data_IF_690008317719
#
_entry.id   IF_690008317719
#
_cell.length_a   1.000
_cell.length_b   1.000
_cell.length_c   1.000
_cell.angle_alpha   90.00
_cell.angle_beta   90.00
_cell.angle_gamma   90.00
#
_symmetry.space_group_name_H-M   'P 1'
#
loop_
_entity.id
_entity.type
_entity.pdbx_description
1 polymer ?
#
# COMPACT_ATOMS: atom_id res chain seq x y z
N UNK A 1 -16.70 -89.48 -23.67
CA UNK A 1 -16.33 -88.99 -24.58
C UNK A 1 -14.94 -88.41 -24.29
N UNK A 2 -14.00 -88.34 -23.93
CA UNK A 2 -12.86 -87.70 -23.39
C UNK A 2 -12.48 -86.43 -24.45
N UNK A 3 -12.01 -85.26 -23.47
CA UNK A 3 -11.96 -84.04 -24.80
C UNK A 3 -10.45 -83.84 -24.20
N UNK A 4 -9.71 -83.85 -24.78
CA UNK A 4 -7.97 -83.67 -24.45
C UNK A 4 -8.12 -82.10 -24.75
N UNK A 5 -7.56 -81.37 -23.96
CA UNK A 5 -6.87 -79.84 -23.36
C UNK A 5 -5.75 -79.52 -23.87
N UNK A 6 -5.28 -78.58 -24.50
CA UNK A 6 -3.54 -78.34 -23.50
C UNK A 6 -3.41 -77.06 -23.08
N UNK A 7 -2.80 -76.80 -22.09
CA UNK A 7 -2.16 -75.54 -21.01
C UNK A 7 -1.26 -75.32 -21.92
N UNK A 8 -1.81 -73.83 -22.30
CA UNK A 8 -0.74 -72.57 -23.03
C UNK A 8 -0.83 -71.71 -22.21
N UNK A 9 0.44 -70.53 -21.78
CA UNK A 9 0.76 -69.39 -21.52
C UNK A 9 -0.04 -68.40 -22.58
N UNK A 10 -0.96 -67.64 -21.97
CA UNK A 10 -1.24 -66.49 -22.62
C UNK A 10 -0.69 -64.68 -22.05
N UNK A 11 0.31 -64.65 -22.80
CA UNK A 11 1.53 -63.41 -22.85
C UNK A 11 0.22 -61.78 -22.09
N UNK A 12 -0.79 -61.66 -23.04
CA UNK A 12 -1.87 -60.55 -22.70
C UNK A 12 -2.55 -60.67 -21.37
N UNK A 13 -2.96 -61.69 -21.03
CA UNK A 13 -3.42 -62.25 -20.11
C UNK A 13 -2.89 -62.53 -18.57
N UNK A 14 -1.27 -62.71 -18.86
CA UNK A 14 -0.24 -63.16 -17.43
C UNK A 14 -0.62 -64.45 -16.72
N UNK A 15 -1.66 -65.65 -17.49
CA UNK A 15 -1.94 -66.57 -16.94
C UNK A 15 -2.05 -67.60 -17.80
N UNK A 16 -1.60 -69.27 -17.42
CA UNK A 16 -2.52 -70.31 -17.76
C UNK A 16 -3.36 -70.54 -18.37
N UNK A 17 -3.86 -70.85 -19.89
CA UNK A 17 -5.30 -70.83 -20.46
C UNK A 17 -5.51 -72.44 -20.90
N UNK A 18 -6.49 -73.29 -20.62
CA UNK A 18 -6.70 -74.29 -21.56
C UNK A 18 -7.17 -73.87 -22.31
N UNK A 19 -6.61 -74.87 -23.57
CA UNK A 19 -6.95 -74.37 -24.83
C UNK A 19 -7.43 -75.60 -25.71
N UNK A 20 -8.41 -75.73 -26.67
CA UNK A 20 -8.68 -77.17 -27.67
C UNK A 20 -7.89 -77.51 -28.43
N UNK A 21 -7.29 -78.91 -28.89
CA UNK A 21 -6.57 -79.22 -29.54
C UNK A 21 -6.67 -78.86 -31.14
N UNK A 22 -7.84 -78.91 -31.32
CA UNK A 22 -8.97 -78.35 -32.74
C UNK A 22 -8.93 -77.20 -33.23
N UNK A 23 -7.75 -75.96 -32.60
CA UNK A 23 -8.58 -74.70 -33.09
C UNK A 23 -6.77 -74.53 -34.13
N UNK A 24 -6.96 -73.84 -34.73
CA UNK A 24 -5.74 -73.89 -36.04
C UNK A 24 -5.16 -72.83 -35.52
N UNK A 25 -3.43 -72.57 -35.20
CA UNK A 25 -2.54 -71.29 -35.21
C UNK A 25 -2.25 -71.05 -36.27
N UNK A 26 -2.35 -69.32 -36.52
CA UNK A 26 -2.32 -68.65 -37.56
C UNK A 26 -0.15 -68.10 -37.26
N UNK A 27 0.13 -68.69 -38.02
CA UNK A 27 1.79 -68.90 -38.37
C UNK A 27 2.69 -67.45 -38.78
N UNK A 28 3.43 -66.86 -38.29
CA UNK A 28 4.38 -66.43 -39.03
C UNK A 28 5.81 -67.29 -39.37
N UNK A 29 6.61 -66.20 -40.58
CA UNK A 29 6.64 -64.88 -41.21
C UNK A 29 7.04 -65.20 -42.73
N UNK A 30 7.08 -63.68 -43.39
CA UNK A 30 8.19 -64.07 -44.00
C UNK A 30 8.95 -62.80 -44.49
N UNK A 31 10.35 -63.08 -44.36
CA UNK A 31 11.45 -61.53 -44.85
C UNK A 31 11.67 -61.54 -45.93
N UNK A 32 11.51 -60.50 -46.48
CA UNK A 32 12.31 -59.93 -48.09
C UNK A 32 12.01 -58.44 -48.14
N UNK A 33 13.04 -57.48 -48.25
CA UNK A 33 12.64 -56.08 -48.92
C UNK A 33 12.97 -55.08 -47.62
N UNK A 34 14.62 -55.87 -47.15
CA UNK A 34 15.24 -54.50 -46.67
C UNK A 34 16.52 -54.42 -47.43
N UNK A 35 16.91 -53.77 -47.82
CA UNK A 35 17.85 -53.49 -48.99
C UNK A 35 18.22 -52.16 -49.58
N UNK A 36 17.23 -51.21 -49.70
CA UNK A 36 16.69 -49.76 -50.70
C UNK A 36 16.24 -48.70 -49.99
N UNK A 37 16.24 -48.54 -49.03
CA UNK A 37 16.10 -47.45 -48.29
C UNK A 37 16.81 -46.74 -46.99
N UNK A 38 18.26 -47.41 -47.25
CA UNK A 38 19.30 -47.03 -46.16
C UNK A 38 20.18 -46.16 -46.44
N UNK A 39 20.03 -45.05 -47.48
CA UNK A 39 20.65 -43.89 -48.05
C UNK A 39 20.19 -42.41 -47.94
N UNK A 40 19.07 -42.72 -47.57
CA UNK A 40 18.26 -41.26 -47.00
C UNK A 40 18.27 -40.77 -45.72
N UNK A 41 18.61 -41.64 -44.76
CA UNK A 41 18.71 -41.43 -43.25
C UNK A 41 19.69 -40.66 -42.52
N UNK A 42 20.89 -40.21 -43.25
CA UNK A 42 22.03 -39.67 -42.75
C UNK A 42 22.83 -38.21 -43.47
N UNK A 43 21.24 -37.31 -43.70
CA UNK A 43 22.27 -36.14 -43.79
C UNK A 43 21.02 -34.84 -42.69
N UNK A 44 21.80 -34.58 -41.88
CA UNK A 44 21.54 -33.49 -41.01
C UNK A 44 20.37 -33.20 -40.01
N UNK A 45 20.47 -33.45 -39.25
CA UNK A 45 20.00 -32.81 -38.06
C UNK A 45 20.12 -31.16 -38.22
N UNK A 46 18.59 -31.05 -37.64
CA UNK A 46 18.06 -29.62 -37.52
C UNK A 46 17.01 -29.81 -36.13
N UNK A 47 17.40 -29.51 -35.08
CA UNK A 47 16.30 -28.87 -34.11
C UNK A 47 15.18 -28.69 -34.30
N UNK A 48 14.01 -30.00 -33.91
CA UNK A 48 12.78 -29.95 -34.34
C UNK A 48 12.08 -28.68 -34.25
N UNK A 49 11.65 -28.18 -35.48
CA UNK A 49 11.46 -26.86 -34.98
C UNK A 49 9.43 -27.51 -33.65
N UNK A 50 9.44 -26.59 -33.07
CA UNK A 50 7.95 -26.79 -32.46
C UNK A 50 7.45 -25.52 -33.68
N UNK A 51 7.02 -26.07 -34.52
CA UNK A 51 5.67 -25.72 -35.21
C UNK A 51 4.50 -24.97 -34.38
N UNK A 52 4.51 -23.91 -34.07
CA UNK A 52 2.95 -23.07 -33.31
C UNK A 52 2.23 -23.92 -34.01
N UNK A 53 1.06 -24.31 -33.82
CA UNK A 53 -0.23 -24.99 -34.67
C UNK A 53 -0.80 -23.84 -34.27
N UNK A 54 -0.74 -23.00 -35.56
CA UNK A 54 -1.94 -21.67 -35.50
C UNK A 54 -3.05 -22.94 -36.14
N UNK A 55 -4.35 -22.48 -34.57
CA UNK A 55 -5.57 -22.74 -34.68
C UNK A 55 -6.35 -22.21 -36.29
N UNK A 56 -6.90 -23.45 -36.89
CA UNK A 56 -7.36 -23.19 -37.92
C UNK A 56 -7.95 -22.27 -38.07
N UNK A 57 -8.32 -20.74 -38.25
CA UNK A 57 -9.17 -19.82 -38.40
C UNK A 57 -9.77 -19.55 -40.13
N UNK A 58 -10.39 -20.52 -41.05
CA UNK A 58 -10.51 -20.39 -42.14
C UNK A 58 -11.76 -19.95 -41.66
N UNK A 59 -12.41 -19.13 -40.44
CA UNK A 59 -13.46 -18.47 -41.11
C UNK A 59 -12.97 -16.82 -41.06
N UNK A 60 -13.48 -16.26 -42.33
CA UNK A 60 -13.53 -15.02 -42.80
C UNK A 60 -14.03 -14.08 -41.04
N UNK A 61 -13.25 -13.54 -40.66
CA UNK A 61 -13.92 -12.67 -39.72
C UNK A 61 -14.49 -11.30 -40.61
N UNK A 62 -16.03 -11.27 -40.74
CA UNK A 62 -17.05 -10.26 -40.80
C UNK A 62 -17.42 -9.50 -39.52
N UNK A 63 -16.85 -8.87 -39.24
CA UNK A 63 -17.29 -7.87 -38.15
C UNK A 63 -18.02 -7.14 -38.87
N UNK A 64 -19.51 -6.58 -39.05
CA UNK A 64 -20.25 -6.24 -39.80
C UNK A 64 -20.59 -4.66 -38.51
N UNK A 65 -20.21 -4.81 -37.18
CA UNK A 65 -20.66 -3.83 -36.00
C UNK A 65 -20.19 -2.60 -36.25
N UNK A 66 -20.41 -1.57 -36.13
CA UNK A 66 -19.77 0.01 -35.62
C UNK A 66 -20.63 0.53 -34.18
N UNK A 67 -20.46 -0.67 -33.87
CA UNK A 67 -20.49 -0.56 -32.16
C UNK A 67 -19.48 -0.20 -31.33
N UNK A 68 -19.51 0.68 -31.03
CA UNK A 68 -18.52 0.75 -29.38
C UNK A 68 -18.21 0.19 -28.73
N UNK A 69 -17.04 -0.80 -28.40
CA UNK A 69 -17.12 -1.49 -26.81
C UNK A 69 -16.41 -0.72 -26.33
N UNK A 70 -16.18 -0.48 -25.11
CA UNK A 70 -15.83 0.24 -24.03
C UNK A 70 -15.84 1.99 -24.69
N UNK A 71 -14.49 2.49 -24.73
CA UNK A 71 -14.31 3.97 -24.91
C UNK A 71 -13.56 3.87 -26.75
N UNK A 72 -13.37 2.79 -27.62
CA UNK A 72 -12.98 2.78 -29.07
C UNK A 72 -14.42 2.27 -29.63
N UNK A 73 -14.35 2.85 -30.75
CA UNK A 73 -15.00 1.69 -31.83
C UNK A 73 -13.97 1.40 -32.44
N UNK A 74 -13.52 0.23 -32.59
CA UNK A 74 -12.56 -0.86 -33.72
C UNK A 74 -13.24 -0.84 -34.83
N UNK A 75 -14.09 -0.64 -35.30
CA UNK A 75 -14.77 -0.38 -36.25
C UNK A 75 -14.61 -1.91 -36.93
N UNK A 76 -15.39 -2.58 -38.14
CA UNK A 76 -15.13 -3.64 -39.04
C UNK A 76 -13.86 -3.98 -39.06
N UNK A 77 -13.06 -5.54 -39.29
CA UNK A 77 -12.60 -5.69 -40.06
C UNK A 77 -12.47 -6.92 -40.84
N UNK A 78 -12.20 -7.34 -41.54
CA UNK A 78 -11.94 -8.64 -42.51
C UNK A 78 -10.44 -9.17 -42.46
N UNK A 79 -9.32 -8.76 -41.59
CA UNK A 79 -8.36 -9.52 -41.50
C UNK A 79 -8.34 -10.33 -40.44
N UNK A 80 -7.99 -11.57 -41.11
CA UNK A 80 -7.56 -13.36 -40.38
C UNK A 80 -7.49 -12.78 -39.12
N UNK A 81 -6.55 -13.96 -38.27
CA UNK A 81 -5.64 -13.40 -37.22
C UNK A 81 -4.01 -13.30 -37.79
N UNK A 82 -3.50 -12.81 -37.91
CA UNK A 82 -2.15 -12.30 -38.02
C UNK A 82 -1.35 -13.05 -37.83
N UNK A 83 -0.73 -14.41 -38.86
CA UNK A 83 0.06 -14.99 -38.46
C UNK A 83 1.24 -13.74 -38.82
N UNK A 84 2.06 -13.95 -37.39
CA UNK A 84 3.13 -13.35 -36.82
C UNK A 84 3.82 -13.90 -35.42
N UNK A 85 3.61 -15.32 -35.72
CA UNK A 85 4.27 -16.02 -34.52
C UNK A 85 5.58 -16.70 -34.39
N UNK A 86 6.60 -15.73 -34.16
CA UNK A 86 7.88 -16.50 -33.51
C UNK A 86 7.50 -17.95 -32.68
N UNK A 87 8.78 -18.89 -32.65
CA UNK A 87 8.68 -20.17 -32.32
C UNK A 87 7.80 -20.47 -30.85
N UNK A 88 7.05 -21.11 -30.30
CA UNK A 88 6.46 -21.34 -29.27
C UNK A 88 4.96 -20.62 -28.70
N UNK A 89 4.78 -20.21 -30.12
CA UNK A 89 3.69 -18.52 -29.85
C UNK A 89 1.94 -19.05 -29.75
N UNK A 90 0.96 -18.72 -29.62
CA UNK A 90 -0.40 -18.83 -29.91
C UNK A 90 -1.40 -17.25 -30.06
N UNK A 91 -1.66 -17.78 -30.95
CA UNK A 91 -2.20 -15.84 -31.77
C UNK A 91 -3.83 -16.76 -32.30
N UNK A 92 -4.64 -15.80 -32.02
CA UNK A 92 -6.02 -16.38 -32.10
C UNK A 92 -7.24 -14.63 -31.91
N UNK A 93 -7.85 -14.83 -32.78
CA UNK A 93 -8.70 -13.41 -33.11
C UNK A 93 -8.60 -12.56 -33.83
N UNK A 94 -9.74 -11.76 -34.65
CA UNK A 94 -9.73 -10.80 -36.05
C UNK A 94 -8.63 -10.19 -35.70
N UNK A 95 -7.78 -10.04 -36.57
CA UNK A 95 -6.91 -8.67 -36.62
C UNK A 95 -6.11 -8.71 -35.20
N UNK A 96 -5.86 -10.02 -34.51
CA UNK A 96 -4.98 -10.31 -33.70
C UNK A 96 -3.67 -10.07 -34.10
N UNK A 97 -2.34 -9.69 -33.97
CA UNK A 97 -0.75 -9.87 -33.85
C UNK A 97 -0.03 -10.06 -33.10
N UNK A 98 0.64 -10.91 -33.41
CA UNK A 98 1.87 -11.24 -32.70
C UNK A 98 3.48 -11.12 -32.77
N UNK A 99 3.19 -10.12 -33.85
CA UNK A 99 4.30 -8.87 -34.52
C UNK A 99 5.93 -9.59 -34.76
N UNK A 100 5.94 -11.05 -34.67
CA UNK A 100 6.77 -11.81 -35.02
C UNK A 100 7.82 -12.07 -33.50
N UNK A 101 7.11 -11.66 -32.39
CA UNK A 101 7.87 -12.01 -31.61
C UNK A 101 8.02 -13.57 -30.83
N UNK A 102 8.81 -14.34 -29.87
CA UNK A 102 8.48 -15.74 -29.73
C UNK A 102 8.28 -15.76 -28.29
N UNK A 103 7.42 -16.86 -28.14
CA UNK A 103 6.47 -17.74 -26.74
C UNK A 103 5.33 -17.03 -26.51
N UNK A 104 4.80 -15.96 -27.68
CA UNK A 104 3.86 -14.93 -27.06
C UNK A 104 2.01 -15.56 -27.11
N UNK A 105 1.23 -14.98 -26.23
CA UNK A 105 0.05 -15.72 -26.60
C UNK A 105 -0.69 -14.27 -26.31
N UNK A 106 -1.58 -14.45 -27.42
CA UNK A 106 -2.19 -13.13 -28.03
C UNK A 106 -3.53 -13.97 -28.64
N UNK A 107 -4.65 -13.44 -27.68
CA UNK A 107 -5.98 -13.79 -27.82
C UNK A 107 -7.23 -12.66 -27.35
N UNK A 108 -7.72 -12.23 -28.77
CA UNK A 108 -8.51 -11.15 -29.07
C UNK A 108 -9.09 -10.39 -30.32
N UNK A 109 -9.64 -10.21 -30.45
CA UNK A 109 -9.99 -9.29 -31.19
C UNK A 109 -8.83 -7.65 -31.50
N UNK A 110 -8.29 -7.54 -32.54
CA UNK A 110 -7.27 -6.35 -32.10
C UNK A 110 -6.09 -6.42 -31.14
N UNK A 111 -5.74 -7.56 -30.46
CA UNK A 111 -5.28 -7.81 -29.44
C UNK A 111 -3.55 -7.98 -30.20
N UNK A 112 -2.76 -7.39 -29.34
CA UNK A 112 -0.91 -7.06 -29.75
C UNK A 112 0.01 -7.90 -29.35
N UNK A 113 0.74 -8.35 -29.40
CA UNK A 113 2.35 -8.43 -28.46
C UNK A 113 3.32 -7.52 -29.42
N UNK A 114 3.99 -6.64 -28.90
CA UNK A 114 5.12 -6.12 -28.77
C UNK A 114 6.91 -6.21 -27.79
N UNK A 115 6.77 -7.28 -27.43
CA UNK A 115 7.63 -8.30 -27.06
C UNK A 115 7.81 -9.94 -26.55
N UNK A 116 9.27 -10.08 -26.56
CA UNK A 116 9.25 -11.77 -26.08
C UNK A 116 7.94 -12.21 -25.15
N UNK A 117 7.77 -13.46 -25.06
CA UNK A 117 6.99 -14.08 -23.76
C UNK A 117 5.74 -12.90 -23.57
N UNK A 118 5.18 -11.89 -24.50
CA UNK A 118 4.08 -10.89 -24.07
C UNK A 118 2.39 -12.13 -23.94
N UNK A 119 1.53 -11.84 -23.06
CA UNK A 119 0.52 -12.14 -22.80
C UNK A 119 -0.42 -10.87 -23.20
N UNK A 120 -1.25 -11.00 -24.28
CA UNK A 120 -2.41 -10.01 -24.27
C UNK A 120 -3.72 -10.75 -24.32
N UNK A 121 -4.74 -10.63 -23.45
CA UNK A 121 -6.08 -11.13 -23.47
C UNK A 121 -6.93 -10.50 -23.34
N UNK A 122 -7.75 -10.29 -24.50
CA UNK A 122 -9.04 -9.24 -24.51
C UNK A 122 -8.67 -8.79 -25.37
N UNK A 123 -9.98 -7.90 -26.00
CA UNK A 123 -10.28 -7.22 -27.32
C UNK A 123 -9.37 -5.87 -26.90
N UNK A 124 -8.83 -5.25 -28.34
CA UNK A 124 -7.22 -4.47 -28.13
C UNK A 124 -6.70 -4.39 -27.13
N UNK A 125 -6.31 -5.21 -26.33
CA UNK A 125 -5.38 -5.53 -25.54
C UNK A 125 -3.49 -5.52 -26.01
N UNK A 126 -2.91 -5.08 -25.40
CA UNK A 126 -1.36 -4.89 -26.13
C UNK A 126 -0.48 -5.34 -24.90
N UNK A 127 0.26 -6.59 -25.12
CA UNK A 127 1.33 -6.20 -23.76
C UNK A 127 2.84 -6.46 -24.33
N UNK A 128 3.93 -6.05 -23.65
CA UNK A 128 5.27 -5.56 -24.09
C UNK A 128 5.89 -6.78 -23.78
N UNK A 129 7.59 -6.86 -23.32
CA UNK A 129 8.31 -7.81 -23.00
C UNK A 129 7.79 -8.55 -21.79
N UNK A 130 7.97 -9.72 -21.72
CA UNK A 130 7.19 -10.81 -20.53
C UNK A 130 6.03 -9.90 -20.11
N UNK A 131 5.64 -8.89 -20.75
CA UNK A 131 4.13 -8.28 -19.86
C UNK A 131 3.09 -9.42 -19.93
N UNK A 132 1.84 -9.09 -19.24
CA UNK A 132 1.10 -9.56 -19.09
C UNK A 132 -0.01 -8.27 -19.28
N UNK A 133 -0.91 -8.23 -20.10
CA UNK A 133 -2.23 -7.52 -20.41
C UNK A 133 -3.58 -8.23 -20.79
N UNK A 134 -4.56 -8.38 -19.50
CA UNK A 134 -5.84 -9.16 -19.78
C UNK A 134 -7.03 -8.17 -19.68
N UNK A 135 -7.82 -8.10 -20.53
CA UNK A 135 -9.18 -7.42 -20.47
C UNK A 135 -9.42 -6.80 -21.78
N UNK A 136 -10.12 -5.67 -21.58
CA UNK A 136 -10.04 -4.92 -22.91
C UNK A 136 -10.04 -3.89 -23.16
N UNK A 137 -9.05 -3.34 -23.58
CA UNK A 137 -8.52 -1.95 -23.98
C UNK A 137 -7.20 -1.84 -23.20
N UNK A 138 -6.70 -3.04 -22.51
CA UNK A 138 -5.79 -2.83 -21.44
C UNK A 138 -4.25 -3.28 -21.99
N UNK A 139 -3.40 -2.21 -21.49
CA UNK A 139 -1.78 -2.06 -22.26
C UNK A 139 -0.91 -2.41 -21.16
N UNK A 140 -0.06 -3.41 -21.49
CA UNK A 140 1.16 -3.84 -20.62
C UNK A 140 2.22 -3.07 -21.14
N UNK A 141 2.79 -2.08 -21.21
CA UNK A 141 3.66 -1.56 -22.33
C UNK A 141 5.23 -1.87 -21.92
N UNK A 142 5.41 -1.13 -20.54
CA UNK A 142 6.39 -1.90 -20.18
C UNK A 142 7.04 -3.26 -19.42
N UNK A 143 8.40 -3.55 -19.92
CA UNK A 143 8.94 -4.63 -19.57
C UNK A 143 9.23 -5.33 -18.13
N UNK A 144 8.10 -6.67 -17.95
CA UNK A 144 7.84 -7.26 -17.01
C UNK A 144 6.57 -6.76 -16.31
N UNK A 145 5.87 -5.71 -17.19
CA UNK A 145 4.48 -5.16 -16.48
C UNK A 145 3.30 -6.08 -16.53
N UNK A 146 2.24 -5.73 -15.65
CA UNK A 146 1.02 -6.75 -15.55
C UNK A 146 -0.22 -5.12 -15.47
N UNK A 147 -0.76 -5.78 -16.60
CA UNK A 147 -2.23 -4.46 -16.51
C UNK A 147 -3.06 -5.43 -16.96
N UNK A 148 -4.14 -5.45 -15.46
CA UNK A 148 -5.61 -6.44 -15.57
C UNK A 148 -6.88 -5.50 -15.37
N UNK A 149 -7.84 -5.81 -16.42
CA UNK A 149 -9.37 -5.19 -15.93
C UNK A 149 -8.84 -3.67 -16.99
N UNK A 150 -10.53 -3.64 -17.41
CA UNK A 150 -10.86 -2.78 -18.39
C UNK A 150 -9.97 -1.13 -18.83
N UNK A 151 -9.22 -1.08 -19.73
CA UNK A 151 -8.44 0.17 -20.23
C UNK A 151 -7.07 0.26 -19.01
N UNK A 152 -7.01 -0.86 -18.49
CA UNK A 152 -6.03 -0.26 -17.46
C UNK A 152 -4.05 -0.48 -18.58
N UNK A 153 -3.81 0.66 -17.30
CA UNK A 153 -2.25 0.90 -18.08
C UNK A 153 -0.99 0.92 -17.27
N UNK A 154 0.01 -0.19 -16.97
CA UNK A 154 1.17 -0.68 -16.90
C UNK A 154 2.40 -0.50 -17.51
N UNK A 155 2.53 0.38 -17.89
CA UNK A 155 3.82 1.30 -18.82
C UNK A 155 5.19 1.66 -18.80
N UNK A 156 5.32 0.87 -17.81
CA UNK A 156 7.03 1.50 -16.84
C UNK A 156 7.61 -0.32 -16.66
N UNK A 157 8.33 -0.37 -16.45
CA UNK A 157 9.88 -1.39 -16.12
C UNK A 157 9.10 -2.20 -14.36
N UNK A 158 8.71 -3.85 -14.84
CA UNK A 158 7.73 -3.65 -13.19
C UNK A 158 6.98 -3.71 -13.06
N UNK A 159 5.80 -2.75 -13.81
CA UNK A 159 4.82 -1.64 -13.11
C UNK A 159 3.79 -2.87 -12.97
N UNK A 160 2.86 -3.21 -11.92
CA UNK A 160 1.42 -3.40 -11.80
C UNK A 160 0.20 -2.50 -12.09
N UNK A 161 -0.53 -2.54 -13.03
CA UNK A 161 -2.04 -2.05 -13.07
C UNK A 161 -3.19 -2.61 -12.70
N UNK A 162 -3.88 -2.71 -12.06
CA UNK A 162 -5.40 -3.93 -11.25
C UNK A 162 -6.40 -3.16 -11.15
N UNK A 163 -6.94 -2.80 -12.44
CA UNK A 163 -8.72 -2.44 -12.17
C UNK A 163 -9.17 -1.81 -13.43
N UNK A 164 -10.16 -0.55 -13.43
CA UNK A 164 -10.74 -0.20 -14.87
C UNK A 164 -10.24 1.40 -15.08
N UNK A 165 -10.83 1.81 -16.27
CA UNK A 165 -11.02 2.87 -16.16
C UNK A 165 -12.22 3.18 -15.40
N UNK A 166 -12.01 4.58 -15.04
CA UNK A 166 -13.04 5.43 -13.81
C UNK A 166 -13.83 5.61 -14.32
N UNK A 167 -15.45 5.27 -14.00
CA UNK A 167 -16.84 5.36 -14.35
C UNK A 167 -17.97 4.18 -13.96
N UNK A 168 -19.25 4.46 -13.91
CA UNK A 168 -20.27 3.82 -13.47
C UNK A 168 -20.44 2.37 -14.02
N UNK A 169 -19.97 1.85 -14.83
CA UNK A 169 -19.69 0.06 -15.58
C UNK A 169 -20.54 0.58 -16.70
N UNK A 170 -21.32 1.48 -17.38
CA UNK A 170 -22.25 1.98 -18.60
C UNK A 170 -21.61 3.41 -19.22
N UNK A 171 -20.64 3.97 -18.88
CA UNK A 171 -19.79 4.91 -19.94
C UNK A 171 -18.26 5.01 -19.02
N UNK A 172 -17.53 4.39 -19.39
CA UNK A 172 -15.70 4.64 -19.44
C UNK A 172 -15.88 6.06 -19.51
N UNK A 173 -15.03 6.65 -18.64
CA UNK A 173 -14.41 7.75 -18.64
C UNK A 173 -12.70 7.46 -19.56
N UNK A 174 -12.05 8.90 -19.93
CA UNK A 174 -10.84 8.71 -21.20
C UNK A 174 -9.77 8.14 -20.24
N UNK A 175 -8.75 7.60 -21.04
CA UNK A 175 -7.62 6.72 -20.76
C UNK A 175 -6.89 7.21 -19.38
N UNK A 176 -6.91 8.58 -19.57
CA UNK A 176 -6.27 9.19 -18.40
C UNK A 176 -6.84 8.77 -16.76
N UNK A 177 -8.29 8.53 -16.90
CA UNK A 177 -8.93 7.98 -15.63
C UNK A 177 -8.74 6.83 -15.51
N UNK A 178 -7.69 5.96 -15.77
CA UNK A 178 -7.84 4.32 -16.03
C UNK A 178 -6.59 4.05 -14.82
N UNK A 179 -6.86 3.01 -14.67
CA UNK A 179 -6.03 2.21 -13.90
C UNK A 179 -4.62 2.64 -14.06
N UNK A 180 -3.73 3.18 -14.01
CA UNK A 180 -2.23 4.01 -14.26
C UNK A 180 -1.11 3.52 -13.47
N UNK A 181 -0.19 2.48 -13.68
CA UNK A 181 1.23 2.20 -12.79
C UNK A 181 2.17 2.78 -13.83
N UNK A 182 2.85 3.95 -13.99
CA UNK A 182 3.87 4.53 -14.99
C UNK A 182 5.40 4.81 -13.80
N UNK A 183 5.32 4.56 -12.97
CA UNK A 183 6.83 4.68 -12.15
C UNK A 183 7.52 3.11 -12.68
N UNK A 184 8.42 3.28 -12.55
CA UNK A 184 9.22 1.70 -12.22
C UNK A 184 8.73 1.08 -10.83
N UNK A 185 8.61 -0.31 -11.26
CA UNK A 185 8.11 -0.80 -10.33
C UNK A 185 6.78 -0.60 -9.12
N UNK A 186 6.22 0.40 -9.94
CA UNK A 186 4.93 1.21 -9.52
C UNK A 186 3.81 0.21 -9.31
N UNK A 187 2.57 -0.07 -8.26
CA UNK A 187 2.18 -0.76 -8.06
C UNK A 187 0.72 0.22 -8.06
N UNK A 188 -0.62 0.22 -9.28
CA UNK A 188 -1.55 1.06 -8.86
C UNK A 188 -3.07 -0.02 -8.94
N UNK A 189 -3.31 -0.21 -8.18
CA UNK A 189 -4.88 -0.91 -7.83
C UNK A 189 -6.06 -0.23 -7.62
N UNK A 190 -7.41 -0.50 -8.10
CA UNK A 190 -8.27 -0.03 -8.00
C UNK A 190 -8.66 1.03 -8.80
N UNK A 191 -10.29 1.04 -9.11
CA UNK A 191 -11.11 2.33 -9.82
C UNK A 191 -12.60 2.78 -9.03
N UNK A 192 -12.74 3.90 -9.33
CA UNK A 192 -14.49 4.17 -8.69
C UNK A 192 -15.11 4.67 -10.19
N UNK A 193 -16.21 5.23 -9.50
CA UNK A 193 -17.24 6.17 -10.55
C UNK A 193 -16.27 7.39 -10.97
N UNK A 194 -15.60 7.68 -10.99
CA UNK A 194 -14.51 9.09 -11.15
C UNK A 194 -13.23 8.62 -12.02
N UNK A 195 -11.97 7.95 -11.36
CA UNK A 195 -10.67 7.92 -11.50
C UNK A 195 -10.43 6.38 -11.26
N UNK A 196 -9.17 5.65 -11.89
CA UNK A 196 -8.52 4.77 -11.60
C UNK A 196 -7.29 5.14 -10.87
N UNK A 197 -6.70 4.20 -9.42
CA UNK A 197 -5.56 4.45 -8.89
C UNK A 197 -4.05 5.10 -10.18
N UNK A 198 -3.71 6.27 -9.58
CA UNK A 198 -2.30 6.58 -10.04
C UNK A 198 -1.15 6.24 -9.46
N UNK A 199 -0.37 5.74 -9.96
CA UNK A 199 1.22 5.22 -9.61
C UNK A 199 2.42 6.02 -10.14
N UNK A 200 2.51 7.17 -10.26
CA UNK A 200 3.46 7.65 -10.81
C UNK A 200 4.77 7.25 -10.94
N UNK A 201 5.22 7.66 -10.06
CA UNK A 201 6.67 7.57 -9.02
C UNK A 201 7.30 6.15 -8.83
N UNK A 202 8.72 6.02 -9.09
CA UNK A 202 9.44 4.56 -8.99
C UNK A 202 8.98 4.10 -7.55
N UNK A 203 8.73 2.83 -7.39
CA UNK A 203 8.54 2.39 -6.37
C UNK A 203 7.33 2.39 -5.12
N UNK A 204 6.49 3.14 -6.19
CA UNK A 204 4.86 3.72 -5.48
C UNK A 204 3.93 2.66 -5.66
N UNK A 205 3.15 2.73 -4.79
CA UNK A 205 1.71 2.21 -4.14
C UNK A 205 0.70 3.15 -4.45
N UNK A 206 -0.42 3.01 -5.35
CA UNK A 206 -1.56 3.70 -4.88
C UNK A 206 -2.89 2.33 -4.80
N UNK A 207 -3.58 2.64 -3.81
CA UNK A 207 -4.55 1.13 -3.80
C UNK A 207 -5.93 2.34 -3.59
N UNK A 208 -7.18 2.19 -4.55
CA UNK A 208 -7.92 2.75 -4.37
C UNK A 208 -8.66 3.71 -5.52
N UNK A 209 -9.36 3.82 -6.15
CA UNK A 209 -10.36 4.87 -6.93
C UNK A 209 -9.60 5.95 -6.62
N UNK A 210 -9.32 7.08 -7.41
CA UNK A 210 -8.62 8.20 -7.62
C UNK A 210 -7.12 8.46 -6.55
N UNK A 211 -7.03 7.10 -5.95
CA UNK A 211 -5.53 7.43 -5.47
C UNK A 211 -4.46 7.45 -6.17
N UNK A 212 -3.48 8.52 -5.94
CA UNK A 212 -2.55 8.75 -6.36
C UNK A 212 -0.89 8.98 -5.56
N UNK A 213 -0.07 8.66 -6.09
CA UNK A 213 1.68 9.06 -6.10
C UNK A 213 1.99 9.55 -6.85
N UNK A 214 2.32 11.00 -6.90
CA UNK A 214 2.83 11.79 -7.78
C UNK A 214 4.31 11.33 -7.99
N UNK A 215 4.95 11.64 -8.89
CA UNK A 215 6.09 11.68 -9.75
C UNK A 215 7.47 11.63 -9.08
N UNK A 216 7.45 12.93 -8.23
CA UNK A 216 8.28 12.93 -7.10
C UNK A 216 8.29 12.24 -6.19
N UNK A 217 6.84 11.30 -5.44
CA UNK A 217 7.16 10.78 -4.82
C UNK A 217 7.39 9.30 -4.35
N UNK A 218 8.48 9.38 -4.51
CA UNK A 218 9.26 8.00 -5.05
C UNK A 218 9.37 7.04 -3.85
N UNK A 219 9.29 5.95 -3.73
CA UNK A 219 8.89 5.27 -2.74
C UNK A 219 7.63 5.46 -2.03
N UNK A 220 6.54 6.41 -2.52
CA UNK A 220 5.45 6.91 -1.80
C UNK A 220 4.32 6.18 -2.09
N UNK A 221 3.41 6.00 -1.11
CA UNK A 221 2.16 5.05 -0.48
C UNK A 221 1.05 5.56 -0.38
N UNK A 222 0.06 5.65 -1.39
CA UNK A 222 -1.21 6.64 -1.19
C UNK A 222 -2.45 4.79 -1.15
N UNK A 223 -3.37 4.78 -0.06
CA UNK A 223 -3.98 3.57 0.40
C UNK A 223 -5.14 4.65 0.91
N UNK A 224 -6.63 4.26 -0.03
CA UNK A 224 -7.70 4.84 0.12
C UNK A 224 -8.13 5.50 -0.92
N UNK A 225 -9.37 5.48 -1.08
CA UNK A 225 -10.34 6.24 -1.81
C UNK A 225 -9.53 7.90 -2.15
N UNK A 226 -8.95 8.51 -2.97
CA UNK A 226 -8.54 9.63 -3.43
C UNK A 226 -7.68 9.93 -2.03
N UNK A 227 -6.46 9.20 -2.08
CA UNK A 227 -5.55 9.54 -1.15
C UNK A 227 -4.67 10.10 -1.98
N UNK A 228 -3.69 11.05 -1.70
CA UNK A 228 -2.79 11.66 -2.34
C UNK A 228 -1.28 11.58 -1.35
N UNK A 229 -0.33 10.77 -1.96
CA UNK A 229 1.19 11.08 -1.78
C UNK A 229 1.87 11.45 -2.85
N UNK A 230 2.54 12.49 -2.39
CA UNK A 230 2.93 14.03 -2.96
C UNK A 230 4.44 14.28 -2.66
N UNK A 231 4.86 13.10 -0.96
CA UNK A 231 6.05 13.15 -0.81
C UNK A 231 6.95 11.98 -1.25
N UNK A 232 8.47 11.84 -1.17
CA UNK A 232 8.98 10.61 -1.17
C UNK A 232 8.89 10.00 0.00
N UNK A 233 8.77 8.82 0.02
CA UNK A 233 9.11 7.76 1.60
C UNK A 233 8.10 7.87 2.67
N UNK A 234 6.62 8.91 1.78
CA UNK A 234 5.45 9.31 2.91
C UNK A 234 4.47 8.21 2.42
N UNK A 235 3.64 7.87 3.23
CA UNK A 235 2.61 7.51 3.03
C UNK A 235 1.89 8.11 4.03
N UNK A 236 0.42 8.21 2.80
CA UNK A 236 -0.98 9.18 2.74
C UNK A 236 -1.71 7.26 2.92
N UNK A 237 -2.54 7.21 4.29
CA UNK A 237 -3.32 6.43 4.71
C UNK A 237 -4.74 6.76 5.21
N UNK A 238 -5.34 6.13 4.05
CA UNK A 238 -7.25 6.17 4.63
C UNK A 238 -7.94 7.34 3.49
N UNK A 239 -9.07 7.50 2.98
CA UNK A 239 -9.30 8.26 2.12
C UNK A 239 -9.55 9.77 2.02
N UNK A 240 -9.04 10.09 0.84
CA UNK A 240 -8.81 11.94 0.98
C UNK A 240 -7.62 11.88 1.98
N UNK A 241 -6.87 11.09 2.42
CA UNK A 241 -5.79 11.36 3.00
C UNK A 241 -4.53 12.16 2.09
N UNK A 242 -3.60 13.21 2.50
CA UNK A 242 -2.70 13.55 1.71
C UNK A 242 -1.55 13.87 2.34
N UNK A 243 -0.30 13.48 1.66
CA UNK A 243 1.08 13.86 2.67
C UNK A 243 1.76 15.08 1.95
N UNK A 244 2.79 16.09 3.26
CA UNK A 244 2.47 17.34 3.39
C UNK A 244 4.30 17.34 3.26
N UNK A 245 5.07 18.04 2.30
CA UNK A 245 6.47 18.16 2.79
C UNK A 245 6.76 19.77 3.68
N UNK A 246 5.99 20.33 3.46
CA UNK A 246 5.74 21.86 3.79
C UNK A 246 5.51 21.37 5.29
N UNK A 247 6.50 22.29 6.53
CA UNK A 247 5.97 22.74 7.29
C UNK A 247 5.50 23.68 7.64
N UNK A 248 4.38 23.44 8.42
CA UNK A 248 3.19 25.17 8.63
C UNK A 248 2.91 25.20 10.09
N UNK A 249 2.09 25.56 10.48
CA UNK A 249 1.03 25.74 11.91
C UNK A 249 0.31 24.86 12.36
N UNK A 250 0.13 23.94 11.40
CA UNK A 250 -0.57 22.62 11.82
C UNK A 250 0.67 21.20 11.49
N UNK A 251 1.21 21.29 10.67
CA UNK A 251 2.49 20.02 10.56
C UNK A 251 3.39 20.55 10.40
N UNK A 252 4.43 19.32 11.00
CA UNK A 252 5.85 19.37 10.63
C UNK A 252 6.16 19.28 9.37
N UNK A 253 5.74 18.56 8.50
CA UNK A 253 5.74 17.92 7.15
C UNK A 253 6.94 16.97 7.34
N UNK A 254 8.10 17.26 6.49
CA UNK A 254 9.10 16.42 6.43
C UNK A 254 10.20 17.67 7.43
N UNK A 255 10.24 18.79 7.93
CA UNK A 255 10.75 19.40 8.72
C UNK A 255 11.38 18.70 9.99
N UNK A 256 12.62 19.87 10.33
CA UNK A 256 12.86 18.87 11.49
C UNK A 256 12.08 19.79 12.66
N UNK A 257 11.60 18.81 13.67
CA UNK A 257 10.87 19.28 14.86
C UNK A 257 11.48 18.95 16.08
N UNK A 258 12.77 19.72 16.42
CA UNK A 258 13.86 19.57 17.52
C UNK A 258 13.29 20.10 19.02
N UNK A 259 12.63 21.16 18.98
CA UNK A 259 11.99 21.63 19.38
C UNK A 259 10.70 22.50 19.87
N UNK A 260 10.02 22.75 21.00
CA UNK A 260 9.15 23.89 21.00
C UNK A 260 8.70 24.90 22.14
N UNK A 261 8.85 25.89 21.81
CA UNK A 261 8.84 26.60 22.59
C UNK A 261 7.50 27.44 23.02
N UNK A 262 7.04 27.08 24.28
CA UNK A 262 5.89 27.61 24.85
C UNK A 262 5.93 28.74 25.71
N UNK A 263 5.48 29.81 25.98
CA UNK A 263 5.85 31.48 26.31
C UNK A 263 7.40 31.39 26.30
N UNK A 264 8.13 31.70 27.26
CA UNK A 264 9.68 32.12 27.69
C UNK A 264 10.60 30.48 27.95
N UNK A 265 9.55 28.87 27.88
CA UNK A 265 10.07 28.16 27.96
C UNK A 265 10.57 27.31 26.68
N UNK A 266 11.47 26.74 26.28
CA UNK A 266 12.39 26.23 25.34
C UNK A 266 11.97 24.72 25.81
N UNK A 267 10.83 23.25 25.00
CA UNK A 267 11.10 22.19 25.11
C UNK A 267 11.85 21.18 24.66
N UNK A 268 12.48 20.07 24.63
CA UNK A 268 13.97 19.80 23.53
C UNK A 268 14.92 19.44 24.36
N UNK A 269 15.63 18.65 23.51
CA UNK A 269 15.37 17.88 22.63
C UNK A 269 15.25 17.24 22.21
N UNK A 270 14.14 16.78 21.01
CA UNK A 270 13.32 15.85 20.80
C UNK A 270 14.42 14.74 19.86
N UNK A 271 13.79 13.19 20.60
CA UNK A 271 14.42 12.46 19.57
C UNK A 271 13.87 12.51 18.42
N UNK A 272 14.50 11.49 17.24
CA UNK A 272 13.46 11.23 16.36
C UNK A 272 13.07 12.91 15.37
N UNK A 273 13.76 13.73 15.58
CA UNK A 273 13.46 15.53 15.24
C UNK A 273 13.58 15.21 13.54
N UNK A 274 14.24 14.69 12.83
CA UNK A 274 14.37 14.56 11.41
C UNK A 274 13.16 13.52 10.82
N UNK A 275 12.23 13.88 10.06
CA UNK A 275 11.42 13.13 9.23
C UNK A 275 12.08 13.14 7.71
N UNK A 276 13.09 13.06 7.83
CA UNK A 276 13.80 13.35 6.21
C UNK A 276 13.61 12.01 5.75
N UNK A 277 13.14 10.86 6.25
CA UNK A 277 12.40 9.50 5.96
C UNK A 277 11.19 9.44 5.09
N UNK A 278 10.30 10.98 5.43
CA UNK A 278 9.42 10.72 5.11
C UNK A 278 8.31 10.70 6.40
N UNK A 279 6.43 10.81 5.67
CA UNK A 279 5.74 11.16 6.68
C UNK A 279 4.66 10.36 6.33
N UNK A 280 3.84 9.58 7.87
CA UNK A 280 2.55 8.61 7.76
C UNK A 280 1.82 9.76 7.99
N UNK A 281 0.52 10.34 7.00
CA UNK A 281 -0.60 10.78 7.08
C UNK A 281 -1.77 10.25 6.77
N UNK A 282 -2.50 10.18 8.22
CA UNK A 282 -3.97 9.87 8.25
C UNK A 282 -4.67 10.30 7.90
N UNK A 283 -5.07 11.28 7.57
CA UNK A 283 -5.77 12.33 7.25
C UNK A 283 -5.06 13.63 6.14
N UNK A 284 -6.03 14.76 6.00
CA UNK A 284 -5.88 15.94 5.89
C UNK A 284 -6.21 17.36 6.66
N UNK A 285 -5.69 18.44 6.38
CA UNK A 285 -6.08 19.26 7.59
C UNK A 285 -7.11 19.63 7.23
N UNK A 286 -8.32 19.63 8.40
CA UNK A 286 -9.40 19.47 8.99
C UNK A 286 -9.85 18.15 8.40
N UNK A 287 -9.62 17.49 7.98
CA UNK A 287 -10.04 16.04 7.70
C UNK A 287 -9.59 14.97 8.76
N UNK A 288 -8.89 15.15 10.21
CA UNK A 288 -8.16 14.58 10.69
C UNK A 288 -8.84 13.17 10.96
N UNK A 289 -7.86 12.16 11.64
CA UNK A 289 -8.49 10.55 11.99
C UNK A 289 -8.03 10.31 13.93
N UNK A 290 -8.72 10.32 14.25
CA UNK A 290 -8.39 9.83 15.88
C UNK A 290 -7.88 7.90 15.19
N UNK A 291 -6.36 7.91 16.02
CA UNK A 291 -5.61 6.53 15.80
C UNK A 291 -6.15 5.92 17.03
N UNK A 292 -6.76 4.56 17.45
CA UNK A 292 -7.46 4.08 18.51
C UNK A 292 -6.63 3.00 18.70
N UNK A 293 -6.31 2.46 20.02
CA UNK A 293 -5.86 1.56 20.61
C UNK A 293 -4.52 1.11 20.32
N UNK A 294 -3.98 2.51 20.50
CA UNK A 294 -2.41 2.78 20.97
C UNK A 294 -1.91 2.23 22.33
N UNK A 295 -1.18 1.09 22.27
CA UNK A 295 -0.32 0.62 23.52
C UNK A 295 0.12 2.24 24.17
N UNK A 296 0.72 2.05 25.42
CA UNK A 296 1.20 2.37 26.02
C UNK A 296 2.72 2.73 25.47
N UNK A 297 3.40 3.82 24.99
CA UNK A 297 4.81 4.03 24.65
C UNK A 297 6.10 4.30 25.97
N UNK A 298 6.96 4.35 25.16
CA UNK A 298 7.98 4.08 26.33
C UNK A 298 8.45 5.50 26.62
N UNK A 299 8.29 5.74 27.63
CA UNK A 299 8.50 7.73 28.16
C UNK A 299 9.81 7.62 28.65
N UNK A 300 11.11 8.16 27.52
CA UNK A 300 12.39 8.31 27.82
C UNK A 300 12.73 9.43 27.09
N UNK A 301 13.74 10.27 27.33
CA UNK A 301 14.27 11.06 26.17
C UNK A 301 14.46 10.67 24.43
N UNK A 302 14.90 9.25 24.80
CA UNK A 302 15.32 8.94 23.24
C UNK A 302 14.38 8.40 22.67
N UNK A 303 12.94 7.92 23.52
CA UNK A 303 12.02 7.38 23.06
C UNK A 303 11.27 8.28 21.45
N UNK A 304 11.06 7.27 20.26
CA UNK A 304 10.24 7.78 19.13
C UNK A 304 8.75 7.22 19.16
N UNK A 305 8.40 6.59 20.54
CA UNK A 305 7.14 6.24 20.86
C UNK A 305 5.61 6.76 20.37
N UNK A 306 4.62 6.93 19.95
CA UNK A 306 3.78 7.17 20.12
C UNK A 306 2.80 7.18 21.44
N UNK A 307 2.93 7.98 22.16
CA UNK A 307 2.03 8.31 23.52
C UNK A 307 0.57 7.95 23.05
N UNK A 308 -0.51 7.50 24.35
CA UNK A 308 -1.93 7.35 24.13
C UNK A 308 -2.25 8.13 25.46
N UNK A 309 -3.69 8.36 25.20
CA UNK A 309 -4.70 9.42 26.03
C UNK A 309 -4.22 8.84 27.64
N UNK A 310 -4.13 7.84 28.05
CA UNK A 310 -3.83 7.39 29.47
C UNK A 310 -2.31 7.72 30.10
N UNK A 311 -1.27 8.26 29.65
CA UNK A 311 -0.09 8.01 29.37
C UNK A 311 0.05 10.19 29.97
N UNK A 312 -0.74 11.00 29.12
CA UNK A 312 -1.40 12.21 29.26
C UNK A 312 -1.97 12.63 30.37
N UNK A 313 -3.28 11.44 30.78
CA UNK A 313 -3.73 11.86 31.19
C UNK A 313 -3.33 11.56 33.46
N UNK A 314 -2.23 9.99 33.49
CA UNK A 314 -1.56 10.30 34.33
C UNK A 314 -0.58 11.84 34.88
N UNK A 315 0.13 12.11 33.81
CA UNK A 315 0.84 13.53 33.89
C UNK A 315 -0.23 14.73 34.41
N UNK A 316 -1.26 14.92 33.53
CA UNK A 316 -1.87 16.24 34.10
C UNK A 316 -2.60 16.01 35.58
N UNK A 317 -3.50 14.66 35.99
CA UNK A 317 -3.83 14.09 37.11
C UNK A 317 -3.26 14.89 38.10
N UNK A 318 -1.37 13.78 38.34
CA UNK A 318 -0.58 14.40 38.87
C UNK A 318 0.16 15.82 39.49
N UNK A 319 0.08 16.25 38.07
CA UNK A 319 0.53 17.52 38.24
C UNK A 319 -0.66 18.75 38.88
N UNK A 320 -1.84 18.59 38.36
CA UNK A 320 -3.03 19.12 39.13
C UNK A 320 -3.09 18.74 40.53
N UNK A 321 -3.09 17.68 41.06
CA UNK A 321 -2.87 17.34 42.65
C UNK A 321 -1.68 17.76 43.43
N UNK A 322 -0.72 17.90 42.74
CA UNK A 322 0.72 18.52 43.31
C UNK A 322 0.57 19.98 43.52
N UNK A 323 -0.32 20.59 42.33
CA UNK A 323 -0.24 21.97 42.51
C UNK A 323 -1.28 22.32 43.83
N UNK A 324 -2.48 21.44 43.93
CA UNK A 324 -3.24 22.13 44.77
C UNK A 324 -2.69 21.37 46.18
N UNK A 325 -2.30 20.43 45.82
CA UNK A 325 -1.32 20.53 47.52
C UNK A 325 -0.35 21.32 47.53
N UNK A 326 0.22 21.95 46.97
CA UNK A 326 1.24 23.12 47.11
C UNK A 326 0.40 24.30 47.83
N UNK A 327 -0.65 25.21 46.67
CA UNK A 327 -1.71 25.88 47.27
C UNK A 327 -2.24 25.68 48.45
N UNK A 328 -2.65 24.68 49.05
CA UNK A 328 -2.90 24.59 50.29
C UNK A 328 -1.68 24.54 51.08
N UNK A 329 -0.56 24.15 51.12
CA UNK A 329 0.59 23.74 51.75
C UNK A 329 0.85 25.67 52.53
N UNK A 330 1.15 26.18 50.91
CA UNK A 330 1.32 27.98 50.90
C UNK A 330 0.50 28.44 51.55
N UNK A 331 -1.16 28.43 51.70
CA UNK A 331 -2.09 29.14 52.44
C UNK A 331 -1.93 29.06 53.65
N UNK A 332 -1.69 27.61 54.04
CA UNK A 332 -2.04 27.49 55.65
C UNK A 332 -0.59 27.98 56.32
N UNK A 333 0.45 28.03 55.77
CA UNK A 333 1.56 28.32 55.96
C UNK A 333 1.73 29.59 56.20
N UNK A 334 1.15 30.83 55.02
CA UNK A 334 0.92 31.82 55.36
C UNK A 334 -0.30 32.22 56.55
N UNK A 335 -1.56 31.44 56.75
CA UNK A 335 -2.31 31.91 57.35
C UNK A 335 -1.43 31.92 58.81
N UNK A 336 -0.58 30.43 59.20
CA UNK A 336 -0.02 30.73 60.46
C UNK A 336 1.23 31.57 60.71
N UNK A 337 1.84 32.25 59.51
CA UNK A 337 2.75 32.76 59.74
C UNK A 337 1.90 34.40 60.18
N UNK A 338 0.66 34.58 59.38
CA UNK A 338 -0.05 36.01 59.52
C UNK A 338 -0.47 35.90 60.94
N UNK A 339 -1.35 34.54 61.81
CA UNK A 339 -1.90 35.02 62.80
C UNK A 339 -0.35 34.74 63.86
N UNK A 340 1.29 34.00 63.50
CA UNK A 340 1.79 34.69 64.76
C UNK A 340 2.36 36.20 64.67
N UNK A 341 2.35 36.83 63.66
CA UNK A 341 2.90 38.23 63.11
C UNK A 341 1.71 38.71 63.98
N UNK A 342 0.52 38.37 63.91
CA UNK A 342 -0.50 39.05 65.01
C UNK A 342 -0.61 38.85 66.55
N UNK A 343 -0.56 37.80 66.94
CA UNK A 343 -0.38 37.67 68.64
C UNK A 343 1.20 38.11 69.01
N UNK A 344 2.40 38.21 67.98
CA UNK A 344 3.26 38.91 68.57
C UNK A 344 2.90 40.05 68.71
N UNK A 345 2.24 40.92 67.47
CA UNK A 345 1.29 42.36 67.60
C UNK A 345 0.92 42.32 68.81
N UNK A 346 -0.08 41.70 69.04
CA UNK A 346 -1.26 42.31 70.68
C UNK A 346 -0.28 41.89 71.68
N UNK A 347 0.90 40.91 71.93
CA UNK A 347 2.00 41.10 72.77
C UNK A 347 2.40 42.07 73.19
N UNK A 348 3.13 42.64 72.15
CA UNK A 348 3.96 43.99 72.36
C UNK A 348 3.09 45.06 72.14
N UNK A 349 2.39 45.51 72.14
CA UNK A 349 1.37 46.29 72.50
C UNK A 349 0.74 46.10 73.70
N UNK A 350 0.64 44.57 74.17
CA UNK A 350 -0.35 45.11 75.99
C UNK A 350 1.41 45.22 76.56
N UNK A 351 2.21 44.68 75.88
CA UNK A 351 3.65 44.59 76.68
C UNK A 351 3.89 46.69 77.14
N UNK A 352 3.95 47.22 75.83
CA UNK A 352 4.07 48.30 76.26
C UNK A 352 3.13 49.52 76.93
N UNK A 353 1.60 49.08 76.54
CA UNK A 353 0.48 49.37 77.28
C UNK A 353 0.79 49.16 79.03
N UNK A 354 0.81 48.32 79.14
CA UNK A 354 1.50 47.48 80.49
C UNK A 354 2.67 48.30 81.47
N UNK A 355 3.75 48.43 80.68
CA UNK A 355 5.21 49.67 80.87
C UNK A 355 4.42 51.24 80.82
N UNK A 356 3.69 51.27 79.89
CA UNK A 356 3.33 52.89 79.92
C UNK A 356 2.49 53.34 81.10
N UNK A 357 1.55 52.29 81.62
CA UNK A 357 0.94 51.86 82.89
C UNK A 357 1.76 52.38 83.93
N UNK A 358 2.74 51.47 84.50
CA UNK A 358 3.36 51.05 85.72
C UNK A 358 4.13 52.71 85.69
N UNK A 359 4.68 52.71 84.74
CA UNK A 359 5.85 53.95 84.50
C UNK A 359 5.03 55.10 85.12
N UNK A 360 3.59 55.47 84.36
CA UNK A 360 2.97 56.93 84.84
C UNK A 360 2.61 56.19 86.11
N UNK A 361 1.92 55.54 86.32
CA UNK A 361 1.72 55.25 88.02
C UNK A 361 3.28 55.59 89.15
N UNK A 362 4.05 54.55 88.68
CA UNK A 362 5.31 54.80 89.35
C UNK A 362 5.68 56.65 89.67
N UNK A 363 5.82 57.25 88.65
CA UNK A 363 6.16 58.51 88.61
C UNK A 363 4.49 59.83 88.97
N UNK A 364 3.54 59.08 89.27
CA UNK A 364 3.06 59.87 90.03
C UNK A 364 2.92 59.73 90.98
N UNK A 365 3.30 58.56 91.74
CA UNK A 365 3.48 58.26 92.86
C UNK A 365 4.25 58.90 93.74
N UNK A 366 5.62 58.80 93.01
CA UNK A 366 6.80 59.70 93.10
C UNK A 366 6.57 61.11 93.35
N UNK A 367 6.14 61.47 92.50
CA UNK A 367 5.68 62.87 91.92
C UNK A 367 4.43 63.36 93.35
N UNK A 368 3.58 62.84 93.86
CA UNK A 368 3.19 62.62 95.01
C UNK A 368 3.46 63.02 96.50
N UNK A 369 4.79 61.94 96.41
CA UNK A 369 5.55 61.99 97.67
C UNK A 369 6.18 63.06 97.89
N UNK A 370 6.95 63.57 96.62
CA UNK A 370 8.14 64.63 96.38
C UNK A 370 7.12 65.80 97.11
N UNK A 371 5.79 66.35 96.66
CA UNK A 371 4.68 67.21 96.84
C UNK A 371 4.61 67.09 98.48
N UNK A 372 4.46 66.02 99.24
CA UNK A 372 4.14 65.54 100.00
C UNK A 372 5.32 65.96 101.27
N UNK A 373 6.02 65.93 101.31
CA UNK A 373 7.81 66.51 101.55
C UNK A 373 7.80 67.58 101.27
N UNK A 374 7.25 68.64 100.45
CA UNK A 374 7.33 70.06 100.29
C UNK A 374 6.70 71.19 101.07
N UNK A 375 5.04 70.44 101.69
CA UNK A 375 4.70 70.97 102.91
C UNK A 375 4.60 70.75 103.74
#
# INVERSE_FOLDING_TARGET
MNRTYRSIWNEALGAWVAASEIDSARGKPNKSAVVVAAVAALAIGLPGLAEANTLNTQQTCFTGSNGAVGRVNPGGTQNQAGDGSGTYSIVAGCNSNGNGWTGVTVYGSFAQATGNGAVATGMQSSAGLWGVAAGLETTASGAGATALGFGSTANALNSVAIGGAGGNGTTPLSQANSTIASGAGSIAIGSNATKGAQSAASDSIAIGGQSAVTSAATSGIAIGVNSSATVANSVALGSNSITTSAAGTTTGGTGAVSNTTIGSQTFGTYAGANSAGGVVSVGAVNAERRIQNVAAGLVSANSTDAINGSQLYAVASTTTSNITSLSTSTSTGLSSANSSITSLSTSTSTGISSLSTSTSTGLSSANSSITSLST
#
